data_IF_513695773276
#
_entry.id   IF_513695773276
#
_cell.length_a   1.000
_cell.length_b   1.000
_cell.length_c   1.000
_cell.angle_alpha   90.00
_cell.angle_beta   90.00
_cell.angle_gamma   90.00
#
_symmetry.space_group_name_H-M   'P 1'
#
loop_
_entity.id
_entity.type
_entity.pdbx_description
1 polymer ?
#
# COMPACT_ATOMS: atom_id res chain seq x y z
N UNK A 1 -19.77 -18.74 9.78
CA UNK A 1 -20.39 -17.69 10.14
C UNK A 1 -21.51 -17.25 9.85
N UNK A 2 -22.49 -16.65 10.36
CA UNK A 2 -23.53 -15.93 10.01
C UNK A 2 -23.09 -14.39 8.55
N UNK A 3 -24.07 -14.45 8.06
CA UNK A 3 -23.40 -12.56 7.33
C UNK A 3 -23.25 -11.82 8.20
N UNK A 4 -23.40 -11.64 9.23
CA UNK A 4 -23.62 -10.36 10.20
C UNK A 4 -22.34 -10.63 10.94
N UNK A 5 -21.77 -12.01 11.29
CA UNK A 5 -20.56 -11.91 11.69
C UNK A 5 -19.26 -11.86 10.78
N UNK A 6 -19.65 -11.94 9.47
CA UNK A 6 -18.46 -11.71 8.44
C UNK A 6 -18.25 -10.58 8.24
N UNK A 7 -19.61 -9.45 7.99
CA UNK A 7 -19.90 -7.77 7.62
C UNK A 7 -19.07 -7.27 9.28
N UNK A 8 -19.36 -8.11 10.73
CA UNK A 8 -18.53 -7.36 11.57
C UNK A 8 -17.22 -7.75 11.49
N UNK A 9 -16.78 -8.35 11.28
CA UNK A 9 -15.17 -8.84 11.30
C UNK A 9 -14.48 -8.02 10.02
N UNK A 10 -15.35 -7.60 8.94
CA UNK A 10 -14.54 -6.95 7.89
C UNK A 10 -14.55 -5.64 8.36
N UNK A 11 -15.45 -5.19 8.82
CA UNK A 11 -15.66 -3.44 9.34
C UNK A 11 -14.60 -3.37 10.32
N UNK A 12 -14.24 -4.50 11.62
CA UNK A 12 -13.14 -4.44 12.51
C UNK A 12 -11.94 -4.18 11.95
N UNK A 13 -11.62 -5.05 10.66
CA UNK A 13 -10.53 -5.31 10.01
C UNK A 13 -10.08 -3.92 9.59
N UNK A 14 -11.45 -3.62 8.42
CA UNK A 14 -11.42 -2.33 8.14
C UNK A 14 -10.91 -0.76 9.09
N UNK A 15 -11.41 -0.66 10.27
CA UNK A 15 -11.16 -0.12 11.32
C UNK A 15 -10.35 0.05 11.95
N UNK A 16 -9.46 -1.29 11.97
CA UNK A 16 -7.91 -1.40 12.78
C UNK A 16 -7.09 -0.94 11.37
N UNK A 17 -7.77 -0.87 10.38
CA UNK A 17 -6.40 -0.40 8.67
C UNK A 17 -6.63 0.89 9.26
N UNK A 18 -7.92 1.99 9.22
CA UNK A 18 -7.96 2.74 9.15
C UNK A 18 -7.33 3.72 10.36
N UNK A 19 -7.23 2.83 11.37
CA UNK A 19 -6.68 3.74 12.70
C UNK A 19 -5.43 3.65 12.15
N UNK A 20 -4.67 2.78 11.80
CA UNK A 20 -2.74 2.63 11.57
C UNK A 20 -2.80 3.53 10.65
N UNK A 21 -3.87 4.06 9.45
CA UNK A 21 -3.27 4.76 8.17
C UNK A 21 -3.25 6.18 9.36
N UNK A 22 -4.68 6.21 10.07
CA UNK A 22 -4.51 7.83 10.76
C UNK A 22 -3.35 8.06 11.01
N UNK A 23 -2.79 7.25 12.16
CA UNK A 23 -1.63 7.10 13.04
C UNK A 23 -0.34 7.61 11.82
N UNK A 24 -0.53 6.74 10.93
CA UNK A 24 1.10 6.71 9.87
C UNK A 24 0.95 8.37 9.15
N UNK A 25 -0.46 8.52 8.51
CA UNK A 25 -0.59 9.82 8.05
C UNK A 25 -0.17 10.95 9.32
N UNK A 26 -0.95 11.22 10.00
CA UNK A 26 -0.61 12.20 10.85
C UNK A 26 0.44 12.42 11.22
N UNK A 27 1.58 11.34 11.76
CA UNK A 27 2.34 11.65 12.46
C UNK A 27 3.94 11.76 10.82
N UNK A 28 3.88 10.88 10.10
CA UNK A 28 4.97 10.74 9.08
C UNK A 28 4.80 12.09 7.82
N UNK A 29 3.03 12.10 7.75
CA UNK A 29 3.17 13.58 6.53
C UNK A 29 3.15 15.17 7.01
N UNK A 30 3.33 15.06 8.83
CA UNK A 30 3.69 16.30 9.13
C UNK A 30 5.00 16.58 9.06
N UNK A 31 5.72 15.64 9.46
CA UNK A 31 7.43 15.39 9.21
C UNK A 31 7.67 15.41 7.79
N UNK A 32 7.10 15.01 6.74
CA UNK A 32 7.36 14.87 5.40
C UNK A 32 7.38 16.22 5.36
N UNK A 33 6.31 17.36 5.52
CA UNK A 33 6.25 18.45 4.55
C UNK A 33 7.37 19.18 5.68
N UNK A 34 7.69 19.26 6.85
CA UNK A 34 8.91 19.59 7.77
C UNK A 34 10.02 19.46 6.90
N UNK A 35 10.25 18.23 6.84
CA UNK A 35 11.35 17.63 5.56
C UNK A 35 11.33 18.68 4.41
N UNK A 36 10.55 18.48 3.49
CA UNK A 36 10.30 19.19 2.17
C UNK A 36 10.41 20.92 2.25
N UNK A 37 10.20 21.72 3.50
CA UNK A 37 10.22 22.64 3.66
C UNK A 37 11.83 23.31 3.54
N UNK A 38 12.43 22.11 4.79
CA UNK A 38 13.49 22.55 4.65
C UNK A 38 14.70 22.18 3.73
N UNK A 39 14.21 21.31 2.90
CA UNK A 39 14.94 20.81 1.38
C UNK A 39 14.86 21.88 0.47
N UNK A 40 13.53 22.82 0.87
CA UNK A 40 13.51 23.73 -0.29
C UNK A 40 14.37 24.87 0.23
N UNK A 41 13.95 24.77 1.98
CA UNK A 41 15.06 26.38 2.00
C UNK A 41 16.42 25.76 1.66
N UNK A 42 16.95 25.09 1.61
CA UNK A 42 18.40 24.82 1.01
C UNK A 42 18.81 24.91 -0.33
N UNK A 43 17.59 24.67 -1.04
CA UNK A 43 17.57 24.70 -2.63
C UNK A 43 17.89 26.25 -2.32
N UNK A 44 17.12 27.05 -2.05
CA UNK A 44 16.62 28.13 -2.58
C UNK A 44 18.45 29.08 -2.11
N UNK A 45 19.11 28.59 -0.84
CA UNK A 45 20.41 28.76 -0.23
C UNK A 45 21.18 28.42 -1.51
N UNK A 46 21.65 27.34 -1.59
CA UNK A 46 22.28 27.16 -2.92
C UNK A 46 22.17 27.64 -4.42
N UNK A 47 21.36 27.72 -4.66
CA UNK A 47 20.80 28.26 -5.87
C UNK A 47 21.06 29.83 -5.86
N UNK A 48 21.30 30.47 -4.73
CA UNK A 48 21.59 32.09 -4.77
C UNK A 48 22.76 31.95 -4.40
N UNK A 49 23.56 31.42 -3.88
CA UNK A 49 25.01 31.28 -3.66
C UNK A 49 25.81 30.45 -5.35
N UNK A 50 25.10 29.96 -5.84
CA UNK A 50 25.53 29.51 -7.13
C UNK A 50 25.44 30.68 -8.14
N UNK A 51 24.17 31.03 -7.99
CA UNK A 51 24.21 32.05 -9.04
C UNK A 51 25.25 33.93 -8.57
N UNK A 52 25.55 34.13 -7.66
CA UNK A 52 26.59 34.92 -7.29
C UNK A 52 27.87 34.74 -7.29
N UNK A 53 28.24 33.28 -7.26
CA UNK A 53 29.87 33.27 -7.28
C UNK A 53 29.57 32.50 -8.75
N UNK A 54 29.21 31.38 -9.40
CA UNK A 54 29.14 30.87 -10.98
C UNK A 54 28.81 31.76 -11.89
N UNK A 55 29.88 31.97 -12.56
CA UNK A 55 30.05 32.66 -14.14
C UNK A 55 28.90 34.18 -13.84
N UNK A 56 29.00 34.86 -12.89
CA UNK A 56 28.36 36.46 -12.88
C UNK A 56 27.74 36.74 -14.21
N UNK A 57 28.75 37.08 -15.03
CA UNK A 57 28.28 37.86 -16.40
C UNK A 57 27.81 36.95 -17.37
N UNK A 58 27.94 35.72 -17.43
CA UNK A 58 27.20 34.77 -18.21
C UNK A 58 26.20 33.84 -17.99
N UNK A 59 24.75 34.41 -18.51
CA UNK A 59 24.02 33.52 -17.75
C UNK A 59 23.62 32.26 -18.57
N UNK A 60 24.36 31.89 -19.84
CA UNK A 60 23.95 30.75 -20.73
C UNK A 60 24.76 29.62 -19.87
N UNK A 61 26.30 30.23 -19.97
CA UNK A 61 27.02 29.06 -18.94
C UNK A 61 26.97 28.63 -17.73
N UNK A 62 26.57 29.71 -16.49
CA UNK A 62 25.64 29.71 -15.48
C UNK A 62 24.49 28.94 -15.83
N UNK A 63 23.92 28.49 -16.68
CA UNK A 63 22.65 27.60 -16.62
C UNK A 63 23.00 26.03 -17.44
N UNK A 64 24.49 26.01 -18.01
CA UNK A 64 24.61 24.91 -18.28
C UNK A 64 25.47 24.41 -17.48
N UNK A 65 26.01 25.04 -16.14
CA UNK A 65 27.28 24.52 -15.18
C UNK A 65 26.07 23.58 -14.46
N UNK A 66 24.62 24.63 -13.94
CA UNK A 66 23.66 24.04 -13.00
C UNK A 66 23.21 22.98 -13.56
N UNK A 67 22.62 22.86 -14.66
CA UNK A 67 22.62 21.58 -15.61
C UNK A 67 23.17 20.11 -15.20
N UNK A 68 24.50 20.49 -15.62
CA UNK A 68 25.93 19.63 -15.53
C UNK A 68 26.00 19.26 -14.21
N UNK A 69 25.88 19.84 -12.80
CA UNK A 69 26.30 19.88 -11.72
C UNK A 69 24.99 18.92 -11.59
N UNK A 70 23.51 19.64 -11.72
CA UNK A 70 22.43 18.25 -11.04
C UNK A 70 22.53 17.33 -11.65
N UNK A 71 23.10 16.64 -12.91
CA UNK A 71 23.59 15.32 -12.96
C UNK A 71 24.31 14.78 -12.57
N UNK A 72 25.52 15.33 -12.46
CA UNK A 72 26.76 15.38 -11.49
C UNK A 72 26.01 14.47 -10.29
N UNK A 73 25.52 15.57 -9.15
CA UNK A 73 25.10 15.30 -8.02
C UNK A 73 23.74 13.70 -7.78
N UNK A 74 23.30 13.75 -8.63
CA UNK A 74 22.05 13.17 -8.85
C UNK A 74 21.35 13.88 -8.06
N UNK A 75 20.60 15.05 -8.19
CA UNK A 75 19.97 15.86 -7.02
C UNK A 75 19.86 17.16 -8.17
N UNK A 76 18.39 17.80 -8.07
CA UNK A 76 18.22 19.30 -8.71
C UNK A 76 18.69 19.77 -7.98
N UNK A 77 19.95 20.72 -8.67
CA UNK A 77 20.54 21.89 -8.21
C UNK A 77 19.66 23.22 -9.21
N UNK A 78 18.79 22.82 -9.69
CA UNK A 78 18.63 23.94 -10.77
C UNK A 78 18.06 25.26 -10.24
N UNK A 79 17.60 26.11 -10.73
CA UNK A 79 16.33 27.25 -10.39
C UNK A 79 15.17 26.95 -10.09
N UNK A 80 14.98 26.72 -8.84
CA UNK A 80 13.80 26.77 -8.31
C UNK A 80 12.05 27.23 -8.37
N UNK A 81 12.56 28.46 -9.09
CA UNK A 81 11.19 28.92 -9.78
C UNK A 81 11.00 28.47 -11.20
N UNK A 82 11.81 27.51 -11.82
CA UNK A 82 11.62 27.37 -13.12
C UNK A 82 10.97 25.73 -12.66
N UNK A 83 10.51 24.91 -11.89
CA UNK A 83 10.68 24.11 -11.32
C UNK A 83 8.88 23.38 -11.45
N UNK A 84 8.01 23.55 -12.54
CA UNK A 84 6.73 23.47 -12.90
C UNK A 84 5.88 22.29 -12.08
N UNK A 85 7.07 21.08 -11.99
CA UNK A 85 6.60 19.92 -10.72
C UNK A 85 6.62 20.08 -9.17
N UNK A 86 5.81 19.91 -8.82
CA UNK A 86 6.20 19.72 -7.11
C UNK A 86 5.81 17.98 -7.13
N UNK A 87 7.18 17.36 -6.86
CA UNK A 87 6.52 15.84 -6.24
C UNK A 87 5.62 16.05 -5.56
N UNK A 88 4.72 14.42 -5.49
CA UNK A 88 3.64 14.21 -4.76
C UNK A 88 4.13 13.97 -3.52
N UNK A 89 3.36 14.15 -2.36
CA UNK A 89 3.68 13.33 -1.09
C UNK A 89 3.79 12.05 -1.00
N UNK A 90 4.72 11.15 -0.60
CA UNK A 90 4.80 9.89 -0.40
C UNK A 90 3.87 9.74 0.85
N UNK A 91 3.74 10.25 1.91
CA UNK A 91 2.91 10.15 2.85
C UNK A 91 1.33 10.64 2.38
N UNK A 92 1.05 10.46 1.80
CA UNK A 92 -0.51 10.27 1.85
C UNK A 92 -1.22 9.65 2.35
N UNK A 93 -2.49 9.67 2.69
CA UNK A 93 -3.56 8.65 2.95
C UNK A 93 -3.77 7.72 2.22
N UNK A 94 -4.02 7.35 1.00
CA UNK A 94 -3.68 6.42 0.12
C UNK A 94 -2.44 5.46 0.56
N UNK A 95 -1.31 5.82 0.06
CA UNK A 95 -0.33 5.63 0.71
C UNK A 95 0.14 5.26 1.80
N UNK A 96 -0.66 5.52 2.90
CA UNK A 96 -0.64 5.50 5.03
C UNK A 96 -1.02 4.15 4.67
N UNK A 97 -2.41 4.12 4.55
CA UNK A 97 -3.83 2.79 4.26
C UNK A 97 -3.12 1.51 3.37
N UNK A 98 -2.42 2.10 2.40
CA UNK A 98 -1.30 0.98 1.71
C UNK A 98 -0.19 0.29 2.18
N UNK A 99 -0.26 1.53 3.15
CA UNK A 99 1.44 0.99 4.25
C UNK A 99 0.92 0.20 5.77
N UNK A 100 -0.47 0.89 5.88
CA UNK A 100 -0.87 -0.01 7.10
C UNK A 100 -1.46 -1.35 6.85
N UNK A 101 -1.45 -1.08 5.50
CA UNK A 101 -2.01 -3.35 4.55
C UNK A 101 -0.66 -4.00 5.02
N UNK A 102 -0.25 -3.41 3.99
CA UNK A 102 1.38 -4.30 3.72
C UNK A 102 2.13 -5.00 5.16
N UNK A 103 1.88 -4.13 6.09
CA UNK A 103 2.46 -4.22 7.44
C UNK A 103 1.63 -5.27 8.08
N UNK A 104 0.35 -5.19 7.98
CA UNK A 104 -0.32 -6.42 9.12
C UNK A 104 -0.16 -7.52 7.80
N UNK A 105 -0.03 -7.69 6.27
CA UNK A 105 -0.21 -8.80 5.34
C UNK A 105 1.37 -9.35 5.57
N UNK A 106 2.54 -8.94 6.15
CA UNK A 106 3.68 -9.32 6.01
C UNK A 106 4.12 -9.21 4.66
N UNK A 107 3.56 -8.36 3.90
CA UNK A 107 4.34 -8.38 2.15
C UNK A 107 5.50 -7.52 2.70
N UNK A 108 5.50 -6.29 3.20
CA UNK A 108 6.67 -5.10 3.17
C UNK A 108 7.67 -4.82 1.90
N UNK A 109 6.80 -4.51 0.99
CA UNK A 109 8.12 -4.06 -0.31
C UNK A 109 8.89 -2.83 0.11
N UNK A 110 9.01 -2.50 1.68
CA UNK A 110 9.88 -1.51 1.75
C UNK A 110 10.37 -0.28 0.84
N UNK A 111 9.57 0.13 -0.11
CA UNK A 111 9.49 1.65 -0.90
C UNK A 111 8.67 2.45 0.18
N UNK A 112 8.31 2.46 1.10
CA UNK A 112 7.66 3.36 1.79
C UNK A 112 7.77 3.23 3.39
N UNK A 113 8.40 3.78 4.14
CA UNK A 113 8.94 3.34 5.50
C UNK A 113 8.79 4.55 6.54
N UNK A 114 8.72 4.37 8.00
CA UNK A 114 8.37 5.18 8.67
C UNK A 114 10.16 5.71 9.03
N UNK A 115 10.16 7.35 8.70
CA UNK A 115 11.86 7.90 9.18
C UNK A 115 11.50 8.12 10.04
N UNK A 116 10.47 8.43 11.42
CA UNK A 116 10.96 9.14 12.71
C UNK A 116 10.57 7.67 13.25
N UNK A 117 11.76 8.15 14.61
CA UNK A 117 11.92 6.51 15.76
C UNK A 117 10.27 6.56 16.47
N UNK A 118 9.31 7.28 16.38
CA UNK A 118 7.78 7.12 17.00
C UNK A 118 7.57 6.14 15.86
N UNK A 119 7.10 6.66 14.57
CA UNK A 119 6.77 5.85 13.50
C UNK A 119 7.23 4.06 13.53
N UNK A 120 8.29 4.37 13.45
CA UNK A 120 9.32 2.84 13.85
C UNK A 120 8.85 2.03 15.28
N UNK A 121 8.61 2.71 16.00
CA UNK A 121 8.03 1.83 17.35
C UNK A 121 6.67 1.16 17.30
N UNK A 122 5.97 2.77 16.52
CA UNK A 122 4.31 2.41 16.55
C UNK A 122 3.88 1.14 15.41
N UNK A 123 4.98 0.87 14.15
CA UNK A 123 4.76 0.14 13.69
C UNK A 123 5.23 -1.20 13.80
N UNK A 124 5.97 -1.64 15.03
CA UNK A 124 6.30 -2.25 15.38
C UNK A 124 5.22 -3.31 16.83
N UNK A 125 4.57 -1.79 17.44
CA UNK A 125 3.65 -2.71 18.15
C UNK A 125 2.02 -3.13 16.82
N UNK A 126 2.08 -2.25 16.23
CA UNK A 126 0.68 -2.25 15.33
C UNK A 126 1.16 -3.33 14.36
N UNK A 127 2.24 -3.99 13.87
CA UNK A 127 2.58 -5.51 13.64
C UNK A 127 2.13 -6.47 14.51
N UNK A 128 2.69 -6.40 15.79
CA UNK A 128 2.22 -7.52 16.38
C UNK A 128 0.72 -7.43 16.73
N UNK A 129 -0.31 -6.97 16.64
CA UNK A 129 -1.30 -7.05 16.87
C UNK A 129 -2.09 -7.57 15.34
N UNK A 130 -1.60 -6.86 14.20
CA UNK A 130 -2.61 -6.70 13.11
C UNK A 130 -1.69 -8.16 12.26
N UNK A 131 -1.04 -8.65 12.91
CA UNK A 131 -0.17 -10.01 12.07
C UNK A 131 -1.58 -10.43 12.37
N UNK A 132 -1.91 -11.45 13.96
CA UNK A 132 -3.13 -12.44 14.02
C UNK A 132 -4.26 -11.93 13.66
N UNK A 133 -4.56 -10.59 13.46
CA UNK A 133 -6.05 -9.88 13.45
C UNK A 133 -6.01 -10.21 11.82
N UNK A 134 -4.92 -10.17 11.19
CA UNK A 134 -4.83 -10.20 9.59
C UNK A 134 -5.24 -11.78 9.58
N UNK A 135 -4.38 -12.52 9.84
CA UNK A 135 -4.33 -14.12 10.02
C UNK A 135 -5.93 -14.87 9.96
N UNK A 136 -6.83 -14.10 11.59
CA UNK A 136 -7.58 -14.39 11.07
C UNK A 136 -8.68 -13.88 10.18
N UNK A 137 -8.37 -12.58 9.70
CA UNK A 137 -9.79 -11.98 8.58
C UNK A 137 -9.68 -13.01 7.64
N UNK A 138 -7.84 -13.75 7.05
CA UNK A 138 -7.84 -14.17 6.04
C UNK A 138 -8.45 -15.90 5.94
N UNK A 139 -8.17 -16.34 7.25
CA UNK A 139 -9.10 -17.99 7.62
C UNK A 139 -10.10 -17.97 7.33
N UNK A 140 -10.85 -16.74 7.63
CA UNK A 140 -12.12 -16.59 7.71
C UNK A 140 -12.31 -16.23 5.75
N UNK A 141 -11.98 -15.70 5.16
CA UNK A 141 -12.25 -15.00 3.68
C UNK A 141 -11.98 -16.75 3.39
N UNK A 142 -10.85 -17.40 3.20
CA UNK A 142 -10.48 -18.43 2.62
C UNK A 142 -11.56 -19.17 2.90
N UNK A 143 -12.07 -19.30 4.00
CA UNK A 143 -13.75 -20.26 3.86
C UNK A 143 -14.88 -19.86 3.64
N UNK A 144 -14.92 -18.61 3.32
CA UNK A 144 -15.91 -17.79 2.63
C UNK A 144 -15.83 -18.81 1.11
N UNK A 145 -14.60 -18.32 0.81
CA UNK A 145 -14.02 -18.31 -1.02
C UNK A 145 -14.60 -20.04 -1.32
N UNK A 146 -13.89 -20.83 -0.25
CA UNK A 146 -13.75 -22.40 -0.22
C UNK A 146 -15.33 -22.54 -0.75
N UNK A 147 -16.50 -22.40 0.38
CA UNK A 147 -17.88 -22.33 0.33
C UNK A 147 -18.15 -21.88 -1.08
N UNK A 148 -18.16 -20.50 -1.82
CA UNK A 148 -18.44 -20.58 -2.56
C UNK A 148 -18.38 -20.98 -3.78
N UNK A 149 -16.93 -21.14 -3.88
CA UNK A 149 -16.20 -21.96 -4.92
C UNK A 149 -16.96 -23.48 -5.33
N UNK A 150 -16.98 -24.08 -3.79
CA UNK A 150 -18.00 -25.28 -4.24
C UNK A 150 -19.23 -25.40 -4.25
N UNK A 151 -20.10 -24.53 -3.93
CA UNK A 151 -21.64 -23.73 -4.13
C UNK A 151 -21.66 -23.66 -5.42
N UNK A 152 -20.53 -23.08 -6.25
CA UNK A 152 -20.81 -22.40 -7.48
C UNK A 152 -20.30 -23.72 -8.34
N UNK A 153 -19.45 -24.47 -8.46
CA UNK A 153 -18.64 -26.19 -8.90
C UNK A 153 -20.08 -27.03 -8.87
N UNK A 154 -20.91 -26.87 -8.11
CA UNK A 154 -21.46 -27.98 -7.63
C UNK A 154 -23.30 -28.05 -8.42
N UNK A 155 -23.18 -25.94 -8.61
CA UNK A 155 -24.10 -25.63 -9.57
C UNK A 155 -24.02 -25.75 -11.04
N UNK A 156 -22.90 -25.33 -11.31
CA UNK A 156 -22.15 -26.00 -12.76
C UNK A 156 -22.38 -27.30 -12.90
N UNK A 157 -21.83 -28.52 -12.27
CA UNK A 157 -21.79 -29.38 -12.45
C UNK A 157 -22.97 -30.05 -12.38
N UNK A 158 -23.71 -30.00 -11.61
CA UNK A 158 -25.98 -30.13 -11.75
C UNK A 158 -25.99 -29.75 -13.18
N UNK A 159 -26.01 -28.70 -13.75
CA UNK A 159 -26.76 -28.16 -14.80
C UNK A 159 -25.87 -28.65 -16.08
N UNK A 160 -24.62 -28.86 -16.18
CA UNK A 160 -23.96 -29.58 -17.56
C UNK A 160 -24.14 -31.75 -17.13
N UNK A 161 -24.31 -31.80 -16.04
CA UNK A 161 -25.27 -33.18 -15.92
C UNK A 161 -26.81 -33.53 -16.38
N UNK A 162 -27.40 -32.33 -15.92
CA UNK A 162 -28.84 -31.79 -16.74
C UNK A 162 -29.30 -31.81 -18.14
N UNK A 163 -28.08 -30.96 -18.50
CA UNK A 163 -27.91 -30.61 -19.94
C UNK A 163 -27.20 -31.97 -21.00
N UNK A 164 -27.11 -32.81 -20.24
CA UNK A 164 -26.29 -34.18 -21.04
C UNK A 164 -27.84 -35.24 -21.64
N UNK A 165 -28.72 -35.69 -22.22
CA UNK A 165 -29.69 -36.60 -22.15
C UNK A 165 -29.11 -37.48 -21.99
N UNK A 166 -28.22 -38.55 -21.87
CA UNK A 166 -27.64 -39.32 -21.97
C UNK A 166 -27.10 -39.36 -20.38
N UNK A 167 -27.30 -38.97 -19.26
CA UNK A 167 -26.84 -38.80 -17.85
C UNK A 167 -27.75 -39.84 -17.07
N UNK A 168 -27.51 -40.83 -16.72
CA UNK A 168 -28.39 -41.55 -15.69
C UNK A 168 -27.81 -41.21 -14.50
N UNK A 169 -28.66 -40.89 -13.34
CA UNK A 169 -27.75 -40.64 -11.78
C UNK A 169 -27.51 -42.07 -11.54
N UNK A 170 -26.42 -42.49 -10.97
CA UNK A 170 -25.77 -43.54 -10.18
C UNK A 170 -26.99 -43.94 -9.12
N UNK A 171 -28.01 -44.75 -9.16
CA UNK A 171 -28.88 -45.09 -8.02
C UNK A 171 -27.68 -45.81 -7.07
N UNK A 172 -26.91 -45.24 -6.09
CA UNK A 172 -26.20 -46.43 -5.03
C UNK A 172 -27.22 -47.27 -3.87
N UNK A 173 -27.66 -48.16 -4.71
CA UNK A 173 -28.92 -49.12 -3.98
C UNK A 173 -27.96 -49.59 -2.44
N UNK A 174 -28.84 -49.46 -1.72
CA UNK A 174 -28.32 -49.61 -0.40
C UNK A 174 -28.10 -51.27 0.14
N UNK A 175 -28.35 -52.02 -0.91
CA UNK A 175 -28.17 -53.40 -0.63
C UNK A 175 -26.86 -54.09 -0.67
N UNK A 176 -25.97 -53.73 -0.54
CA UNK A 176 -24.68 -54.09 -0.65
C UNK A 176 -23.37 -53.86 0.15
N UNK A 177 -24.32 -53.76 1.83
CA UNK A 177 -23.55 -53.74 2.85
C UNK A 177 -24.28 -54.25 4.08
N UNK A 178 -25.02 -55.54 4.10
CA UNK A 178 -25.43 -56.11 4.72
C UNK A 178 -25.52 -57.42 4.72
N UNK A 179 -25.27 -57.89 3.60
CA UNK A 179 -24.67 -59.57 3.41
C UNK A 179 -23.33 -59.25 3.46
#
# INVERSE_FOLDING_TARGET
>A
MTPKEWLALFAFYAAYLFFGASVFYHNEHALETDRRADELAERIEMNELLTKYLAPHDREIQGELLVRLSEYCDKKVTNYTLDEYVEPYTWNFYHSFYFAFIVCSTIGYGNISPNNTFGRIFMIFYALIGLPVNGFFFAYLGDLYGKTYIRLYRRYKAYKLSANSHYVPRKFNFIGQIV
#
